data_IF_154723867394
#
_entry.id   IF_154723867394
#
_cell.length_a   1.000
_cell.length_b   1.000
_cell.length_c   1.000
_cell.angle_alpha   90.00
_cell.angle_beta   90.00
_cell.angle_gamma   90.00
#
_symmetry.space_group_name_H-M   'P 1'
#
loop_
_entity.id
_entity.type
_entity.pdbx_description
1 polymer ?
#
# COMPACT_ATOMS: atom_id res chain seq x y z
N UNK A 1 9.75 -14.45 57.69
CA UNK A 1 9.98 -13.42 57.28
C UNK A 1 9.77 -13.51 55.60
N UNK A 2 8.88 -13.77 55.06
CA UNK A 2 8.64 -14.00 53.65
C UNK A 2 9.02 -13.35 53.21
N UNK A 3 10.02 -12.96 52.19
CA UNK A 3 10.25 -12.84 50.76
C UNK A 3 9.62 -12.34 49.78
N UNK A 4 9.73 -11.59 48.82
CA UNK A 4 9.50 -12.40 47.31
C UNK A 4 10.63 -13.23 46.72
N UNK A 5 10.65 -14.87 47.17
CA UNK A 5 10.95 -15.90 47.01
C UNK A 5 12.21 -15.30 46.04
N UNK A 6 13.21 -16.33 46.50
CA UNK A 6 14.85 -16.06 45.71
C UNK A 6 15.58 -15.11 45.65
N UNK A 7 15.61 -14.17 46.61
CA UNK A 7 16.28 -12.88 46.48
C UNK A 7 17.39 -12.66 47.29
N UNK A 8 18.60 -13.44 46.65
CA UNK A 8 20.02 -12.80 47.13
C UNK A 8 20.25 -11.37 46.89
N UNK A 9 20.61 -10.75 47.27
CA UNK A 9 20.93 -9.49 47.46
C UNK A 9 22.30 -9.59 46.77
N UNK A 10 21.94 -9.03 45.23
CA UNK A 10 22.83 -9.43 44.33
C UNK A 10 22.72 -9.40 42.90
N UNK A 11 21.45 -10.10 42.58
CA UNK A 11 20.45 -10.44 41.26
C UNK A 11 19.94 -9.35 40.48
N UNK A 12 20.41 -8.64 39.94
CA UNK A 12 19.41 -7.96 38.58
C UNK A 12 19.46 -9.35 37.99
N UNK A 13 17.57 -9.53 37.99
CA UNK A 13 16.84 -10.66 37.24
C UNK A 13 16.57 -12.30 37.82
N UNK A 14 15.68 -12.44 38.18
CA UNK A 14 15.82 -13.64 38.83
C UNK A 14 14.97 -14.56 38.17
N UNK A 15 15.12 -15.48 37.47
CA UNK A 15 13.92 -16.60 37.08
C UNK A 15 14.06 -17.71 37.74
N UNK A 16 12.65 -18.35 38.12
CA UNK A 16 12.73 -19.91 38.98
C UNK A 16 12.67 -20.87 37.70
N UNK A 17 13.86 -21.49 37.91
CA UNK A 17 14.49 -22.62 37.24
C UNK A 17 13.80 -23.73 38.10
N UNK A 18 13.13 -24.57 37.53
CA UNK A 18 12.37 -25.64 38.21
C UNK A 18 11.21 -25.44 39.05
N UNK A 19 10.27 -25.67 38.12
CA UNK A 19 8.95 -27.36 38.35
C UNK A 19 8.07 -26.66 37.35
N UNK A 20 7.47 -28.33 36.39
CA UNK A 20 6.07 -28.64 36.19
C UNK A 20 5.44 -27.01 35.15
N UNK A 21 5.58 -27.36 34.01
CA UNK A 21 4.34 -27.23 32.77
C UNK A 21 2.54 -26.43 33.42
N UNK A 22 2.63 -26.06 33.77
CA UNK A 22 1.43 -24.95 34.47
C UNK A 22 1.91 -23.27 34.55
N UNK A 23 1.06 -22.24 33.81
CA UNK A 23 1.87 -21.03 33.96
C UNK A 23 2.74 -20.35 32.91
N UNK A 24 1.71 -20.56 31.32
CA UNK A 24 2.33 -19.65 30.40
C UNK A 24 2.26 -18.08 30.51
N UNK A 25 1.76 -17.93 32.05
CA UNK A 25 1.33 -16.62 32.36
C UNK A 25 2.92 -15.75 32.81
N UNK A 26 3.95 -16.45 33.00
CA UNK A 26 5.05 -15.99 33.78
C UNK A 26 6.12 -15.91 32.57
N UNK A 27 6.33 -16.07 31.77
CA UNK A 27 7.33 -16.08 30.92
C UNK A 27 6.59 -14.73 29.77
N UNK A 28 5.94 -14.01 30.05
CA UNK A 28 5.71 -12.81 29.10
C UNK A 28 5.75 -11.90 29.29
N UNK A 29 6.18 -11.68 30.92
CA UNK A 29 6.46 -10.38 31.74
C UNK A 29 7.96 -10.51 32.54
N UNK A 30 8.30 -9.55 32.97
CA UNK A 30 9.40 -8.80 33.55
C UNK A 30 8.68 -8.63 34.69
N UNK A 31 9.18 -8.97 36.14
CA UNK A 31 8.44 -8.42 37.09
C UNK A 31 9.77 -7.36 38.09
N UNK A 32 9.00 -6.79 39.25
CA UNK A 32 9.91 -6.33 39.73
C UNK A 32 9.53 -6.41 41.44
N UNK A 33 9.43 -6.34 42.68
CA UNK A 33 9.48 -6.60 43.71
C UNK A 33 9.74 -5.33 44.40
N UNK A 34 8.73 -4.55 44.46
CA UNK A 34 8.79 -2.81 45.70
C UNK A 34 8.47 -3.02 46.97
N UNK A 35 9.06 -2.29 47.66
CA UNK A 35 8.87 -2.52 48.79
C UNK A 35 8.08 -1.28 49.37
N UNK A 36 6.56 -1.14 49.90
CA UNK A 36 6.19 -0.35 50.56
C UNK A 36 6.64 0.26 51.44
N UNK A 37 6.54 1.76 51.54
CA UNK A 37 6.94 2.57 52.30
C UNK A 37 6.18 3.01 53.26
N UNK A 38 4.69 2.46 53.21
CA UNK A 38 3.83 2.56 54.50
C UNK A 38 3.74 1.46 55.46
N UNK A 39 3.98 0.19 55.26
CA UNK A 39 3.92 -1.04 56.20
C UNK A 39 5.04 -1.72 55.79
N UNK A 40 5.53 -1.46 55.00
CA UNK A 40 7.05 -2.21 54.76
C UNK A 40 6.84 -3.53 53.79
N UNK A 41 5.84 -3.48 53.29
CA UNK A 41 4.99 -4.95 53.15
C UNK A 41 5.84 -4.88 51.43
N UNK A 42 5.93 -6.27 50.83
CA UNK A 42 6.44 -6.48 49.66
C UNK A 42 5.43 -6.73 48.23
N UNK A 43 5.42 -5.86 47.48
CA UNK A 43 4.70 -5.78 46.23
C UNK A 43 5.47 -6.49 44.89
N UNK A 44 4.71 -7.48 44.75
CA UNK A 44 5.47 -8.12 43.48
C UNK A 44 4.29 -7.98 41.91
N UNK A 45 4.74 -7.04 40.97
CA UNK A 45 4.25 -6.57 40.12
C UNK A 45 5.27 -6.60 38.35
N UNK A 46 3.84 -6.92 37.25
CA UNK A 46 4.73 -6.84 36.19
C UNK A 46 4.96 -5.66 35.67
N UNK A 47 6.29 -5.08 35.52
CA UNK A 47 7.09 -4.16 35.29
C UNK A 47 7.55 -3.43 33.58
N UNK A 48 7.40 -4.88 32.66
CA UNK A 48 7.49 -5.06 31.69
C UNK A 48 7.05 -6.38 30.96
N UNK A 49 7.27 -6.29 29.69
CA UNK A 49 6.78 -7.51 29.14
C UNK A 49 8.07 -7.66 27.97
N UNK A 50 7.99 -9.32 28.12
CA UNK A 50 9.28 -9.87 26.93
C UNK A 50 9.00 -10.19 25.65
N UNK A 51 10.21 -9.41 25.45
CA UNK A 51 10.47 -9.21 23.58
C UNK A 51 11.03 -10.52 23.31
N UNK A 52 11.49 -10.91 21.96
CA UNK A 52 12.00 -12.19 21.43
C UNK A 52 13.30 -12.69 22.13
N UNK A 53 12.80 -14.20 22.10
CA UNK A 53 14.36 -14.59 22.82
C UNK A 53 15.49 -14.90 22.02
N UNK A 54 16.30 -14.25 21.61
CA UNK A 54 17.70 -14.45 21.09
C UNK A 54 18.73 -15.08 22.14
N UNK A 55 19.14 -16.13 21.14
CA UNK A 55 19.79 -16.87 22.06
C UNK A 55 21.06 -16.62 23.34
N UNK A 56 20.89 -15.52 23.37
CA UNK A 56 21.97 -14.72 24.24
C UNK A 56 21.20 -13.32 25.32
N UNK A 57 19.68 -12.98 24.84
CA UNK A 57 19.55 -12.08 25.95
C UNK A 57 18.13 -11.86 25.17
N UNK A 58 17.30 -11.39 26.79
CA UNK A 58 15.94 -11.75 26.83
C UNK A 58 15.91 -10.10 26.02
N UNK A 59 14.85 -9.29 25.39
CA UNK A 59 14.55 -8.49 25.18
C UNK A 59 13.22 -7.90 25.90
N UNK A 60 13.37 -6.40 26.34
CA UNK A 60 12.90 -6.04 27.37
C UNK A 60 12.05 -4.83 26.72
N UNK A 61 10.03 -4.59 26.29
CA UNK A 61 9.32 -3.87 26.43
C UNK A 61 8.99 -3.50 27.52
N UNK A 62 9.38 -2.07 27.35
CA UNK A 62 8.71 -1.26 28.49
C UNK A 62 7.15 -0.88 28.43
N UNK A 63 6.39 -0.64 29.73
CA UNK A 63 5.02 -0.40 29.52
C UNK A 63 5.04 0.96 28.78
N UNK A 64 4.13 0.54 27.43
CA UNK A 64 3.95 2.16 26.94
C UNK A 64 4.66 1.28 25.64
N UNK A 65 5.26 0.59 25.60
CA UNK A 65 6.79 0.44 24.26
C UNK A 65 5.28 -0.49 23.41
N UNK A 66 6.21 -0.59 21.89
CA UNK A 66 6.22 -1.62 21.42
C UNK A 66 7.29 -2.36 20.20
N UNK A 67 7.45 -3.20 19.75
CA UNK A 67 8.29 -4.06 19.04
C UNK A 67 7.71 -4.73 17.89
N UNK A 68 8.85 -4.71 17.15
CA UNK A 68 8.33 -5.24 15.69
C UNK A 68 9.37 -6.25 15.14
N UNK A 69 8.68 -7.57 15.48
CA UNK A 69 9.37 -9.20 15.20
C UNK A 69 9.27 -9.92 13.66
N UNK A 70 9.80 -11.06 13.67
CA UNK A 70 9.94 -11.87 12.52
C UNK A 70 10.08 -11.00 11.52
N UNK A 71 10.85 -10.17 10.97
CA UNK A 71 10.70 -9.38 9.73
C UNK A 71 9.58 -8.52 9.55
N UNK A 72 8.92 -7.78 10.81
CA UNK A 72 7.96 -6.80 10.33
C UNK A 72 6.76 -7.69 10.38
N UNK A 73 6.55 -8.96 10.65
CA UNK A 73 5.47 -9.55 10.42
C UNK A 73 4.67 -9.70 11.65
N UNK A 74 4.76 -9.35 12.89
CA UNK A 74 4.20 -9.34 14.45
C UNK A 74 4.39 -7.61 14.86
N UNK A 75 3.77 -7.04 15.53
CA UNK A 75 3.93 -6.45 16.60
C UNK A 75 3.43 -6.56 17.53
N UNK A 76 4.02 -6.33 18.61
CA UNK A 76 3.70 -7.26 19.93
C UNK A 76 3.86 -5.83 20.78
N UNK A 77 2.94 -5.29 21.52
CA UNK A 77 2.61 -3.94 22.27
C UNK A 77 2.85 -4.16 23.50
N UNK A 78 3.26 -3.71 24.36
CA UNK A 78 3.08 -3.74 25.98
C UNK A 78 2.29 -2.68 26.41
N UNK A 79 1.03 -2.86 27.57
CA UNK A 79 0.85 -1.77 27.38
C UNK A 79 -0.47 -2.12 28.79
N UNK A 80 -0.46 -1.00 29.22
CA UNK A 80 -1.60 -1.04 31.01
C UNK A 80 -3.14 -0.94 30.44
N UNK A 81 -3.85 -1.87 30.57
CA UNK A 81 -4.82 -2.21 30.41
C UNK A 81 -5.96 -2.66 32.16
N UNK A 82 -6.77 -0.93 32.27
CA UNK A 82 -7.31 -1.44 33.78
C UNK A 82 -6.07 -1.56 34.67
N UNK A 83 -5.02 -0.91 35.04
CA UNK A 83 -4.26 -0.94 35.64
C UNK A 83 -2.62 -2.26 35.67
N UNK A 84 -3.67 -3.34 34.79
CA UNK A 84 -2.83 -4.29 34.46
C UNK A 84 -1.78 -4.16 33.23
N UNK A 85 -1.09 -5.33 33.26
CA UNK A 85 0.48 -4.55 32.05
C UNK A 85 -0.12 -6.33 31.37
N UNK A 86 -0.38 -5.86 29.96
CA UNK A 86 -0.70 -6.66 29.18
C UNK A 86 0.03 -6.90 27.81
N UNK A 87 0.50 -7.86 27.68
CA UNK A 87 1.01 -8.30 26.28
C UNK A 87 0.07 -8.54 25.00
N UNK A 88 0.39 -7.76 23.98
CA UNK A 88 -0.47 -7.99 22.81
C UNK A 88 0.13 -8.02 21.41
N UNK A 89 0.21 -9.63 21.31
CA UNK A 89 1.16 -9.50 19.62
C UNK A 89 -0.14 -9.54 18.55
N UNK A 90 -0.39 -8.09 17.71
CA UNK A 90 -0.68 -8.76 16.76
C UNK A 90 -0.06 -8.74 15.04
N UNK A 91 -0.84 -9.60 14.25
CA UNK A 91 -0.22 -9.52 12.95
C UNK A 91 -0.02 -8.43 12.13
N UNK A 92 1.12 -8.46 11.39
CA UNK A 92 1.02 -6.77 10.57
C UNK A 92 0.56 -7.30 9.28
N UNK A 93 -0.77 -6.26 9.16
CA UNK A 93 -1.23 -6.12 8.05
C UNK A 93 -0.55 -5.26 7.04
N UNK A 94 0.50 -5.65 6.45
CA UNK A 94 1.21 -4.57 5.90
C UNK A 94 2.68 -5.06 5.47
N UNK A 95 3.35 -4.29 4.39
CA UNK A 95 4.83 -4.42 3.90
C UNK A 95 5.63 -3.72 5.07
N UNK A 96 6.92 -4.36 5.53
CA UNK A 96 7.33 -3.72 6.91
C UNK A 96 8.69 -3.12 6.13
N UNK A 97 9.25 -1.92 6.06
CA UNK A 97 10.48 -1.44 5.77
C UNK A 97 11.17 -0.33 6.66
N UNK A 98 11.57 -0.25 6.97
CA UNK A 98 12.37 1.14 8.32
C UNK A 98 11.57 1.45 9.06
N UNK A 99 11.35 0.56 10.00
CA UNK A 99 10.47 0.66 10.93
C UNK A 99 9.23 1.73 10.53
N UNK A 100 8.77 1.14 8.88
CA UNK A 100 7.11 1.61 8.83
C UNK A 100 6.26 0.60 8.43
N UNK A 101 5.24 -0.04 8.42
CA UNK A 101 4.03 -0.71 7.80
C UNK A 101 3.67 -0.25 6.51
N UNK A 102 3.80 -0.28 5.77
CA UNK A 102 3.12 0.07 4.24
C UNK A 102 1.93 -0.58 4.22
N UNK A 103 0.39 -0.02 4.02
CA UNK A 103 -0.77 -1.10 3.29
C UNK A 103 -0.49 -1.91 2.00
N UNK A 104 -1.17 -2.45 2.35
CA UNK A 104 -1.60 -3.01 0.43
C UNK A 104 -1.81 -1.92 -0.53
N UNK A 105 -1.04 -1.93 -1.38
CA UNK A 105 -1.22 -0.80 -2.80
C UNK A 105 -0.16 0.41 -2.28
N UNK A 106 0.49 0.60 -0.99
CA UNK A 106 1.30 1.53 -0.83
C UNK A 106 2.85 1.48 -1.68
N UNK A 107 3.05 2.75 -1.76
CA UNK A 107 4.46 2.77 -2.38
C UNK A 107 5.72 3.32 -1.59
N UNK A 108 7.15 2.98 -1.96
CA UNK A 108 8.05 3.33 -0.83
C UNK A 108 9.09 3.34 -1.56
N UNK A 109 10.51 4.20 -1.50
CA UNK A 109 11.85 4.12 -2.28
C UNK A 109 12.24 3.72 -0.99
N UNK A 110 13.40 2.72 -1.75
CA UNK A 110 14.39 1.72 -1.02
C UNK A 110 15.64 2.27 -2.01
N UNK A 111 17.07 1.97 -1.25
CA UNK A 111 18.25 2.02 -1.49
C UNK A 111 18.38 1.16 -3.07
N UNK A 112 19.01 1.03 -4.01
CA UNK A 112 19.36 -0.21 -4.98
C UNK A 112 20.69 -0.75 -4.16
N UNK A 113 20.29 -1.57 -5.01
CA UNK A 113 21.41 -3.19 -4.45
C UNK A 113 22.49 -3.25 -5.32
N UNK A 114 23.60 -2.77 -4.75
CA UNK A 114 24.83 -2.47 -5.22
C UNK A 114 25.36 -1.40 -5.47
N UNK A 115 24.88 -0.42 -4.82
CA UNK A 115 25.47 0.80 -4.41
C UNK A 115 25.68 2.03 -5.50
N UNK A 116 24.12 2.23 -5.89
CA UNK A 116 24.38 2.97 -7.43
C UNK A 116 23.71 4.11 -6.28
N UNK A 117 24.07 5.59 -5.98
CA UNK A 117 23.44 6.50 -4.99
C UNK A 117 22.30 7.26 -5.47
N UNK A 118 22.16 6.98 -6.81
CA UNK A 118 21.37 8.22 -8.05
C UNK A 118 20.45 7.21 -8.41
N UNK A 119 20.20 6.24 -8.40
CA UNK A 119 19.15 5.04 -9.01
C UNK A 119 18.23 4.26 -7.31
N UNK A 120 17.31 4.86 -7.01
CA UNK A 120 16.52 4.19 -5.93
C UNK A 120 15.04 3.10 -6.19
N UNK A 121 15.24 2.17 -5.64
CA UNK A 121 13.70 1.05 -6.26
C UNK A 121 12.56 1.49 -5.93
N UNK A 122 11.65 1.82 -6.52
CA UNK A 122 10.74 2.03 -6.24
C UNK A 122 9.50 0.74 -5.86
N UNK A 123 9.28 0.52 -4.71
CA UNK A 123 8.50 -0.94 -4.15
C UNK A 123 7.03 -0.68 -3.86
N UNK A 124 6.44 -1.94 -4.45
CA UNK A 124 4.87 -1.22 -3.67
C UNK A 124 4.90 -2.62 -2.78
N UNK A 125 3.81 -2.41 -1.86
CA UNK A 125 3.28 -3.88 -0.85
C UNK A 125 2.26 -4.30 -1.83
N UNK A 126 2.53 -5.87 -1.59
CA UNK A 126 1.45 -6.58 -2.45
C UNK A 126 1.11 -7.99 -1.69
N UNK A 127 -0.14 -8.35 -1.61
CA UNK A 127 -0.08 -9.65 -0.98
C UNK A 127 -0.20 -10.82 -2.01
N UNK A 128 0.94 -11.56 -1.44
CA UNK A 128 0.64 -13.47 -2.72
C UNK A 128 -0.59 -13.81 -2.87
N UNK A 129 -0.15 -14.64 -2.85
CA UNK A 129 -1.19 -15.95 -3.88
C UNK A 129 -1.51 -16.99 -2.46
N UNK A 130 -0.56 -16.78 -1.63
CA UNK A 130 -0.09 -17.79 -0.47
C UNK A 130 -0.68 -16.69 0.60
N UNK A 131 -1.25 -15.15 0.65
CA UNK A 131 -1.98 -14.52 1.30
C UNK A 131 -1.13 -13.69 2.36
N UNK A 132 0.40 -13.91 2.05
CA UNK A 132 0.94 -13.17 2.69
C UNK A 132 1.24 -11.52 2.36
N UNK A 133 1.73 -10.47 2.96
CA UNK A 133 2.65 -9.29 2.37
C UNK A 133 4.14 -9.20 2.08
N UNK A 134 4.26 -9.06 1.04
CA UNK A 134 5.46 -9.17 0.04
C UNK A 134 5.60 -8.10 -0.52
N UNK A 135 6.77 -7.35 -0.05
CA UNK A 135 7.25 -6.29 -0.97
C UNK A 135 7.98 -6.41 -2.45
N UNK A 136 7.41 -5.44 -3.48
CA UNK A 136 7.90 -6.23 -4.86
C UNK A 136 8.60 -4.87 -5.63
N UNK A 137 9.16 -4.70 -6.20
CA UNK A 137 10.31 -4.07 -7.37
C UNK A 137 8.98 -3.43 -7.83
N UNK A 138 8.01 -2.05 -7.92
CA UNK A 138 7.27 -1.80 -8.33
C UNK A 138 7.69 -0.82 -9.75
N UNK A 139 9.44 -0.25 -9.90
CA UNK A 139 10.19 0.30 -10.52
C UNK A 139 11.19 1.00 -10.44
N UNK A 140 11.73 2.14 -11.02
CA UNK A 140 13.08 2.83 -10.24
C UNK A 140 12.51 4.19 -10.50
N UNK A 141 13.45 4.86 -9.05
CA UNK A 141 13.60 6.29 -8.80
C UNK A 141 14.81 6.90 -9.34
N UNK A 142 14.86 7.90 -10.05
CA UNK A 142 15.88 8.60 -10.28
C UNK A 142 16.03 9.90 -9.77
N UNK A 143 16.86 10.05 -8.71
CA UNK A 143 17.42 11.38 -7.58
C UNK A 143 17.79 12.52 -8.74
N UNK A 144 17.08 12.99 -9.59
CA UNK A 144 17.55 14.38 -9.89
C UNK A 144 17.06 15.37 -9.42
N UNK A 145 17.50 16.57 -9.83
CA UNK A 145 16.65 17.93 -9.35
C UNK A 145 15.09 17.60 -9.31
N UNK A 146 14.57 17.03 -10.32
CA UNK A 146 13.06 16.78 -10.41
C UNK A 146 13.21 15.12 -10.47
N UNK A 147 12.51 14.35 -9.26
CA UNK A 147 12.32 13.16 -8.86
C UNK A 147 11.53 12.11 -10.12
N UNK A 148 12.03 11.06 -10.55
CA UNK A 148 11.25 10.71 -11.81
C UNK A 148 11.16 9.38 -11.04
N UNK A 149 9.48 9.12 -11.29
CA UNK A 149 9.20 7.63 -11.17
C UNK A 149 8.99 7.35 -12.30
N UNK A 150 9.72 5.75 -12.93
CA UNK A 150 9.81 5.01 -14.08
C UNK A 150 9.63 3.62 -13.90
N UNK A 151 8.14 3.40 -14.10
CA UNK A 151 7.59 2.11 -13.67
C UNK A 151 8.56 1.22 -14.39
N UNK A 152 8.12 -0.14 -13.37
CA UNK A 152 9.22 -1.67 -14.20
C UNK A 152 8.57 -2.20 -15.43
N UNK A 153 9.83 -2.20 -16.31
CA UNK A 153 9.34 -2.48 -17.49
C UNK A 153 8.96 -1.52 -18.64
N UNK A 154 8.48 -0.42 -18.37
CA UNK A 154 8.36 1.06 -18.80
C UNK A 154 9.46 1.93 -19.46
N UNK A 155 9.57 2.43 -20.46
CA UNK A 155 10.25 3.51 -20.90
C UNK A 155 9.93 4.76 -21.13
N UNK A 156 10.59 5.94 -20.17
CA UNK A 156 10.39 7.09 -19.84
C UNK A 156 11.73 7.80 -20.92
N UNK A 157 11.42 9.33 -21.26
CA UNK A 157 12.54 10.00 -21.84
C UNK A 157 12.29 11.20 -20.70
N UNK A 158 13.68 10.64 -20.37
CA UNK A 158 14.73 11.84 -19.29
C UNK A 158 15.06 12.84 -20.30
N UNK A 159 15.16 13.66 -21.42
CA UNK A 159 15.57 14.39 -22.34
C UNK A 159 15.14 14.24 -23.47
N UNK A 160 15.44 15.38 -24.40
CA UNK A 160 14.96 14.89 -26.51
C UNK A 160 15.90 14.15 -26.63
N UNK A 161 15.16 12.89 -27.32
CA UNK A 161 15.88 11.64 -27.53
C UNK A 161 16.20 10.66 -26.94
N UNK A 162 16.31 10.61 -25.75
CA UNK A 162 16.96 9.77 -24.50
C UNK A 162 16.04 9.58 -24.19
N UNK A 163 15.98 8.29 -24.54
CA UNK A 163 14.93 7.11 -23.66
C UNK A 163 15.61 5.80 -22.93
N UNK A 164 14.93 5.50 -21.29
CA UNK A 164 15.83 4.85 -20.74
C UNK A 164 14.26 4.08 -20.34
N UNK A 165 14.69 2.69 -19.87
CA UNK A 165 13.43 1.84 -19.28
C UNK A 165 14.14 0.73 -17.83
N UNK A 166 13.32 1.26 -16.99
CA UNK A 166 13.64 0.55 -16.00
C UNK A 166 13.71 -0.93 -16.07
N UNK A 167 14.60 -1.90 -15.74
CA UNK A 167 14.41 -3.14 -15.58
C UNK A 167 14.94 -3.82 -14.51
N UNK A 168 14.26 -4.63 -13.72
CA UNK A 168 15.23 -5.72 -12.80
C UNK A 168 15.71 -6.70 -12.90
N UNK A 169 17.38 -5.97 -13.01
CA UNK A 169 18.23 -7.15 -13.36
C UNK A 169 18.88 -8.48 -12.90
N UNK A 170 18.27 -8.50 -11.28
CA UNK A 170 18.57 -9.54 -10.74
C UNK A 170 17.23 -9.48 -9.28
N UNK A 171 17.16 -10.24 -8.62
CA UNK A 171 15.89 -10.31 -7.60
C UNK A 171 16.09 -8.95 -7.05
N UNK A 172 15.45 -8.34 -6.66
CA UNK A 172 15.53 -6.47 -6.04
C UNK A 172 16.34 -5.92 -6.37
N UNK A 173 16.89 -5.79 -7.95
CA UNK A 173 18.34 -4.98 -8.59
C UNK A 173 17.53 -4.55 -9.36
N UNK A 174 17.44 -3.34 -9.59
CA UNK A 174 16.92 -2.08 -10.72
C UNK A 174 18.05 -1.51 -11.69
N UNK A 175 17.65 -1.26 -12.63
CA UNK A 175 18.61 -0.78 -13.87
C UNK A 175 17.92 -0.09 -14.88
N UNK A 176 18.52 1.26 -15.51
CA UNK A 176 18.26 1.88 -16.25
C UNK A 176 19.33 1.80 -17.72
N UNK A 177 18.31 0.38 -18.59
CA UNK A 177 18.86 0.20 -19.99
C UNK A 177 18.26 1.54 -21.00
N UNK A 178 19.37 2.00 -21.57
CA UNK A 178 18.47 2.66 -23.18
C UNK A 178 17.98 1.95 -23.93
N UNK A 179 17.43 2.52 -24.28
CA UNK A 179 16.17 2.12 -25.84
C UNK A 179 16.15 3.23 -26.89
N UNK A 180 15.71 2.68 -28.09
CA UNK A 180 15.86 3.38 -29.24
C UNK A 180 14.38 4.48 -28.65
N UNK A 181 13.26 4.06 -28.82
CA UNK A 181 12.18 4.79 -28.71
C UNK A 181 11.64 4.10 -27.57
N UNK A 182 9.86 4.67 -27.24
CA UNK A 182 8.81 4.09 -26.43
C UNK A 182 8.40 2.63 -26.86
N UNK A 183 9.12 1.60 -25.85
CA UNK A 183 8.42 0.09 -26.19
C UNK A 183 7.11 -0.23 -26.23
N UNK A 184 6.21 0.76 -25.36
CA UNK A 184 4.94 0.71 -25.33
C UNK A 184 4.12 1.10 -26.18
N UNK A 185 3.63 0.39 -26.86
CA UNK A 185 2.37 0.07 -27.83
C UNK A 185 1.31 -0.42 -27.37
N UNK A 186 0.17 0.07 -28.15
CA UNK A 186 -1.10 -0.75 -27.53
C UNK A 186 -1.88 -1.37 -29.17
N UNK A 187 -3.12 -2.14 -28.64
CA UNK A 187 -3.28 -2.40 -29.78
C UNK A 187 -4.63 -2.20 -29.42
N UNK A 188 -5.58 -1.80 -30.34
CA UNK A 188 -6.69 -1.20 -30.58
C UNK A 188 -7.30 -1.96 -31.89
N UNK A 189 -8.34 -2.57 -31.88
CA UNK A 189 -9.01 -3.23 -33.34
C UNK A 189 -7.99 -3.55 -34.36
N UNK A 190 -6.99 -4.23 -34.31
CA UNK A 190 -6.44 -5.23 -34.42
C UNK A 190 -5.29 -4.13 -35.23
N UNK A 191 -5.04 -2.81 -34.85
CA UNK A 191 -3.94 -1.84 -35.50
C UNK A 191 -3.20 -1.50 -34.19
N UNK A 192 -1.82 -1.78 -34.59
CA UNK A 192 -0.34 -1.47 -33.23
C UNK A 192 -0.38 0.04 -32.82
N UNK A 193 -0.42 1.20 -31.97
CA UNK A 193 -0.77 2.18 -31.46
C UNK A 193 0.41 2.59 -31.39
N UNK A 194 1.76 3.12 -31.51
CA UNK A 194 3.18 3.92 -30.53
C UNK A 194 2.17 4.71 -29.20
N UNK A 195 2.98 4.97 -28.28
CA UNK A 195 2.88 5.87 -27.41
C UNK A 195 2.69 7.40 -27.69
N UNK A 196 1.80 7.93 -27.38
CA UNK A 196 1.00 9.37 -28.27
C UNK A 196 -0.59 9.57 -28.47
N UNK A 197 -0.64 10.15 -28.99
CA UNK A 197 -2.43 10.29 -29.49
C UNK A 197 -3.16 10.57 -30.58
N UNK A 198 -3.82 9.90 -31.29
CA UNK A 198 -4.53 10.25 -32.14
C UNK A 198 -5.96 10.33 -31.97
N UNK A 199 -6.79 10.40 -33.15
CA UNK A 199 -8.18 10.86 -33.19
C UNK A 199 -8.83 9.15 -33.85
N UNK A 200 -9.64 8.92 -32.96
CA UNK A 200 -10.78 7.93 -33.84
C UNK A 200 -11.71 8.45 -34.15
N UNK A 201 -11.98 8.10 -35.83
CA UNK A 201 -13.18 8.64 -36.38
C UNK A 201 -14.31 8.19 -35.94
N UNK A 202 -14.35 6.66 -36.11
CA UNK A 202 -15.25 5.64 -36.01
C UNK A 202 -15.68 6.18 -34.34
N UNK A 203 -15.47 6.28 -33.34
CA UNK A 203 -15.82 6.56 -32.19
C UNK A 203 -15.86 8.21 -31.99
N UNK A 204 -15.63 8.77 -32.45
CA UNK A 204 -15.57 10.19 -32.54
C UNK A 204 -14.44 10.78 -30.80
N UNK A 205 -13.24 10.45 -31.01
CA UNK A 205 -12.68 10.33 -29.66
C UNK A 205 -11.46 10.61 -30.05
N UNK A 206 -10.68 11.23 -29.03
CA UNK A 206 -9.08 11.66 -29.04
C UNK A 206 -8.68 10.44 -28.11
N UNK A 207 -8.11 9.48 -28.72
CA UNK A 207 -7.30 8.25 -27.86
C UNK A 207 -5.64 8.43 -27.28
N UNK A 208 -5.36 8.10 -26.59
CA UNK A 208 -3.84 8.10 -26.19
C UNK A 208 -3.47 6.71 -25.72
N UNK A 209 -2.05 6.42 -26.51
CA UNK A 209 -1.44 5.41 -26.18
C UNK A 209 -0.48 5.41 -24.40
N UNK A 210 -1.02 5.00 -23.75
CA UNK A 210 0.57 5.37 -22.49
C UNK A 210 0.44 4.10 -21.80
N UNK A 211 1.31 3.77 -21.42
CA UNK A 211 1.47 2.53 -20.72
C UNK A 211 1.29 1.32 -21.05
N UNK A 212 1.38 0.79 -22.00
CA UNK A 212 0.50 -0.10 -22.89
C UNK A 212 -1.10 -0.15 -23.30
N UNK A 213 -1.85 1.09 -22.33
CA UNK A 213 -3.05 0.96 -22.74
C UNK A 213 -3.55 2.37 -23.21
N UNK A 214 -4.60 1.74 -23.69
CA UNK A 214 -5.39 2.67 -24.84
C UNK A 214 -6.67 3.67 -23.91
N UNK A 215 -6.35 4.80 -23.72
CA UNK A 215 -7.21 5.54 -22.81
C UNK A 215 -7.81 6.76 -23.75
N UNK A 216 -8.80 6.66 -23.67
CA UNK A 216 -9.77 8.08 -23.95
C UNK A 216 -9.55 9.42 -23.38
N UNK A 217 -8.82 10.37 -24.08
CA UNK A 217 -8.78 11.71 -23.64
C UNK A 217 -9.60 12.52 -23.62
N UNK A 218 -10.42 12.60 -24.51
CA UNK A 218 -11.38 13.29 -24.93
C UNK A 218 -12.42 13.18 -25.97
N UNK A 219 -13.55 13.87 -26.37
CA UNK A 219 -14.39 13.44 -27.67
C UNK A 219 -14.44 14.86 -28.53
N UNK A 220 -14.55 14.15 -29.87
CA UNK A 220 -14.85 15.40 -31.17
C UNK A 220 -16.05 14.95 -31.55
N UNK A 221 -16.67 16.23 -31.42
CA UNK A 221 -17.97 15.79 -32.21
C UNK A 221 -18.63 17.17 -32.79
N UNK A 222 -19.00 17.12 -34.06
CA UNK A 222 -18.95 18.54 -35.19
C UNK A 222 -17.88 19.57 -34.84
N UNK A 223 -16.29 19.05 -34.76
CA UNK A 223 -15.26 19.69 -35.03
C UNK A 223 -15.14 20.34 -33.33
N UNK A 224 -16.32 20.16 -32.34
CA UNK A 224 -15.85 20.75 -30.89
C UNK A 224 -15.22 19.29 -30.03
N UNK A 225 -14.35 20.11 -29.70
CA UNK A 225 -13.35 18.82 -28.20
C UNK A 225 -14.75 19.05 -27.43
N UNK A 226 -14.60 17.71 -26.92
CA UNK A 226 -15.70 17.73 -25.05
C UNK A 226 -14.72 16.93 -24.38
N UNK A 227 -14.72 17.29 -22.96
CA UNK A 227 -13.78 16.91 -21.99
C UNK A 227 -14.63 15.56 -22.19
N UNK A 228 -13.95 14.97 -21.24
CA UNK A 228 -14.44 13.50 -20.30
C UNK A 228 -15.53 13.92 -19.40
N UNK A 229 -16.99 13.41 -18.98
CA UNK A 229 -17.62 13.36 -17.98
C UNK A 229 -18.78 15.23 -18.84
N UNK A 230 -18.35 15.20 -20.03
CA UNK A 230 -19.05 16.58 -20.30
C UNK A 230 -19.89 16.55 -21.36
N UNK A 231 -21.15 17.09 -21.12
CA UNK A 231 -22.31 16.97 -22.16
C UNK A 231 -22.50 18.50 -22.96
N UNK A 232 -22.90 18.06 -24.10
CA UNK A 232 -23.11 19.12 -25.08
C UNK A 232 -24.33 18.48 -25.82
N UNK A 233 -25.18 19.52 -25.82
CA UNK A 233 -26.31 19.64 -26.77
C UNK A 233 -26.07 19.89 -28.02
N UNK A 234 -26.81 18.84 -28.41
CA UNK A 234 -26.56 18.91 -30.47
C UNK A 234 -27.71 19.52 -31.04
N UNK A 235 -27.11 19.44 -32.36
CA UNK A 235 -28.62 20.92 -33.04
C UNK A 235 -30.10 19.92 -32.91
N UNK A 236 -29.67 18.85 -32.98
CA UNK A 236 -30.40 17.50 -33.73
C UNK A 236 -31.88 17.33 -31.86
N UNK A 237 -31.57 18.07 -31.14
CA UNK A 237 -31.95 18.17 -30.12
C UNK A 237 -31.49 16.95 -29.14
N UNK A 238 -30.46 16.40 -29.36
CA UNK A 238 -30.13 15.26 -28.65
C UNK A 238 -29.05 15.99 -27.46
N UNK A 239 -28.79 15.74 -26.43
CA UNK A 239 -27.22 15.43 -25.16
C UNK A 239 -26.38 14.37 -26.02
N UNK A 240 -25.20 14.71 -26.30
CA UNK A 240 -24.08 14.33 -26.09
C UNK A 240 -23.13 14.37 -24.62
N UNK A 241 -22.82 12.73 -24.31
CA UNK A 241 -21.67 12.59 -23.09
C UNK A 241 -21.02 11.97 -23.27
N UNK A 242 -19.69 12.53 -23.31
CA UNK A 242 -18.15 12.17 -23.45
C UNK A 242 -17.86 11.66 -22.25
N UNK A 243 -18.45 10.73 -22.25
CA UNK A 243 -18.01 9.55 -21.36
C UNK A 243 -16.56 8.49 -21.20
N UNK A 244 -16.07 8.59 -20.49
CA UNK A 244 -14.54 7.77 -20.55
C UNK A 244 -14.55 6.20 -20.89
N UNK A 245 -15.52 5.64 -21.09
CA UNK A 245 -15.52 4.22 -21.37
C UNK A 245 -15.99 4.04 -22.79
N UNK A 246 -17.15 4.42 -23.22
CA UNK A 246 -18.28 4.28 -24.16
C UNK A 246 -19.01 5.63 -24.20
N UNK A 247 -19.27 6.61 -25.66
CA UNK A 247 -19.65 7.75 -25.55
C UNK A 247 -21.13 7.41 -25.51
N UNK A 248 -21.64 8.51 -24.77
CA UNK A 248 -23.41 7.92 -24.60
C UNK A 248 -24.08 9.40 -25.53
N UNK A 249 -25.52 8.97 -26.09
CA UNK A 249 -26.32 9.79 -26.57
C UNK A 249 -27.68 9.66 -25.91
N UNK A 250 -28.06 10.93 -25.29
CA UNK A 250 -29.72 10.97 -25.15
C UNK A 250 -30.44 11.61 -26.20
N UNK A 251 -31.66 11.39 -26.25
CA UNK A 251 -32.24 11.66 -26.71
C UNK A 251 -33.83 12.19 -26.18
N UNK A 252 -34.72 13.16 -26.23
CA UNK A 252 -35.56 13.41 -26.01
C UNK A 252 -36.91 12.75 -26.77
N UNK A 253 -36.47 11.79 -28.05
CA UNK A 253 -37.36 11.39 -28.49
C UNK A 253 -37.92 10.15 -27.76
N UNK A 254 -38.59 9.77 -27.25
CA UNK A 254 -39.43 8.28 -26.86
C UNK A 254 -38.88 7.45 -27.66
N UNK A 255 -38.32 6.60 -27.28
CA UNK A 255 -38.30 5.16 -28.49
C UNK A 255 -39.66 4.96 -28.77
N UNK A 256 -39.99 4.97 -30.14
CA UNK A 256 -41.05 4.50 -30.88
C UNK A 256 -41.72 3.54 -30.58
N UNK A 257 -41.03 2.13 -29.47
CA UNK A 257 -41.77 1.10 -28.73
C UNK A 257 -42.42 1.16 -27.38
N UNK A 258 -41.30 2.38 -26.77
CA UNK A 258 -41.56 2.64 -25.58
C UNK A 258 -43.48 3.49 -25.25
N UNK A 259 -44.39 2.35 -25.05
CA UNK A 259 -45.54 2.61 -24.77
C UNK A 259 -45.20 2.70 -22.94
N UNK A 260 -45.44 4.20 -22.56
CA UNK A 260 -45.75 4.82 -21.15
C UNK A 260 -46.92 4.43 -21.21
N UNK A 261 -47.01 3.44 -20.41
CA UNK A 261 -48.19 3.10 -19.73
C UNK A 261 -49.04 4.69 -18.52
N UNK A 262 -49.77 4.94 -19.44
CA UNK A 262 -50.19 6.21 -18.91
C UNK A 262 -50.50 6.18 -17.57
N UNK A 263 -49.87 7.72 -17.12
CA UNK A 263 -50.43 8.37 -15.80
C UNK A 263 -51.67 8.48 -15.98
N UNK A 264 -51.95 7.54 -14.36
CA UNK A 264 -53.66 7.41 -14.11
C UNK A 264 -54.07 9.31 -13.56
N UNK A 265 -54.74 9.77 -14.56
CA UNK A 265 -55.55 11.45 -14.08
C UNK A 265 -55.88 11.01 -12.91
N UNK A 266 -56.06 11.44 -12.05
CA UNK A 266 -56.26 11.62 -10.62
C UNK A 266 -57.48 12.57 -10.67
N UNK A 267 -58.76 13.03 -11.49
CA UNK A 267 -59.59 13.77 -11.34
C UNK A 267 -60.77 13.07 -10.81
N UNK A 268 -61.09 13.71 -9.59
CA UNK A 268 -61.95 13.97 -8.91
C UNK A 268 -62.69 12.73 -8.24
N UNK A 269 -62.65 12.47 -6.63
CA UNK A 269 -63.57 12.94 -5.85
C UNK A 269 -63.40 13.80 -4.73
#
# INVERSE_FOLDING_TARGET
MSGCGGLNEGATSVWPDDYDYQLDRHYNFLWSCEKSDIDGSLNLEPSACVGDKSAQKTHKIKAGETEIYKNGSIVVSCKRFEGRLQRVSTPVSGCFYNNTVYPLGAHWSEPNIGDSQTLHRFMTCDKSESGYFEKKVAGCILQSEVVQYIMLNQTWELAENIFKKCVETELGKVDLISVEKFEDTCNLNGVTYQRGQWFDKQRGANLRCAFGKVEKASCEIGGVLVWLNHEVKLSNGCTFLCHPQTNIYSCDVALHEMKISRAVEAANN
#
